data_IF_462821614657
#
_entry.id   IF_462821614657
#
_cell.length_a   1.000
_cell.length_b   1.000
_cell.length_c   1.000
_cell.angle_alpha   90.00
_cell.angle_beta   90.00
_cell.angle_gamma   90.00
#
_symmetry.space_group_name_H-M   'P 1'
#
loop_
_entity.id
_entity.type
_entity.pdbx_description
1 polymer ?
#
# COMPACT_ATOMS: atom_id res chain seq x y z
N UNK A 1 -2.61 60.82 -3.68
CA UNK A 1 -3.66 60.87 -4.52
C UNK A 1 -3.36 59.88 -5.67
N UNK A 2 -3.93 58.50 -5.46
CA UNK A 2 -5.21 57.81 -5.77
C UNK A 2 -5.12 57.49 -6.95
N UNK A 3 -5.69 56.19 -7.39
CA UNK A 3 -5.62 54.94 -7.09
C UNK A 3 -6.01 54.07 -7.91
N UNK A 4 -5.27 53.03 -7.77
CA UNK A 4 -5.83 51.69 -8.38
C UNK A 4 -6.68 51.19 -9.16
N UNK A 5 -6.86 50.64 -10.74
CA UNK A 5 -7.27 49.84 -10.98
C UNK A 5 -7.53 48.07 -10.95
N UNK A 6 -8.20 47.70 -10.40
CA UNK A 6 -8.21 45.92 -10.36
C UNK A 6 -9.01 46.22 -11.64
N UNK A 7 -8.86 45.06 -11.94
CA UNK A 7 -9.97 44.90 -13.19
C UNK A 7 -10.02 42.73 -12.49
N UNK A 8 -11.13 42.80 -11.64
CA UNK A 8 -12.07 42.10 -11.90
C UNK A 8 -12.78 40.37 -12.48
N UNK A 9 -12.24 39.60 -11.17
CA UNK A 9 -13.13 38.03 -11.26
C UNK A 9 -13.33 37.58 -12.76
N UNK A 10 -13.22 35.92 -12.30
CA UNK A 10 -13.86 34.72 -12.27
C UNK A 10 -12.86 33.86 -11.66
N UNK A 11 -14.03 33.06 -10.39
CA UNK A 11 -14.50 32.57 -10.96
C UNK A 11 -14.82 30.92 -10.70
N UNK A 12 -14.37 29.98 -10.19
CA UNK A 12 -14.80 28.73 -9.93
C UNK A 12 -14.50 28.02 -8.49
N UNK A 13 -15.02 28.19 -7.45
CA UNK A 13 -15.66 27.44 -6.12
C UNK A 13 -15.88 25.90 -6.81
N UNK A 14 -14.63 25.06 -7.29
CA UNK A 14 -15.00 23.93 -7.24
C UNK A 14 -15.33 23.25 -5.60
N UNK A 15 -16.40 23.18 -5.35
CA UNK A 15 -16.95 22.40 -4.08
C UNK A 15 -17.07 21.02 -4.62
N UNK A 16 -15.57 20.41 -4.31
CA UNK A 16 -15.78 18.88 -4.32
C UNK A 16 -16.59 18.03 -3.16
N UNK A 17 -17.85 18.43 -3.34
CA UNK A 17 -18.99 17.66 -2.62
C UNK A 17 -19.53 16.38 -3.33
N UNK A 18 -17.67 15.39 -2.80
CA UNK A 18 -18.76 14.24 -2.79
C UNK A 18 -17.77 12.98 -1.72
N UNK A 19 -18.98 12.82 -1.02
CA UNK A 19 -18.96 11.66 0.18
C UNK A 19 -18.00 11.85 1.00
N UNK A 20 -18.15 11.67 2.49
CA UNK A 20 -17.64 10.73 3.56
C UNK A 20 -16.70 9.70 2.64
N UNK A 21 -15.55 9.04 2.54
CA UNK A 21 -15.53 7.71 2.30
C UNK A 21 -15.65 7.20 3.61
N UNK A 22 -16.91 6.18 4.00
CA UNK A 22 -17.26 5.81 4.47
C UNK A 22 -16.13 4.55 4.62
N UNK A 23 -14.90 5.08 5.96
CA UNK A 23 -14.29 3.86 6.18
C UNK A 23 -15.02 3.03 7.39
N UNK A 24 -15.30 2.20 6.52
CA UNK A 24 -15.68 0.13 7.40
C UNK A 24 -14.33 0.84 8.35
N UNK A 25 -15.38 1.15 9.52
CA UNK A 25 -14.55 0.62 10.76
C UNK A 25 -14.38 -0.22 10.91
N UNK A 26 -13.57 -1.21 10.66
CA UNK A 26 -13.41 -2.27 9.99
C UNK A 26 -12.92 -2.84 11.57
N UNK A 27 -14.40 -3.21 12.34
CA UNK A 27 -14.44 -3.71 13.64
C UNK A 27 -14.02 -4.25 14.14
N UNK A 28 -12.62 -4.00 14.91
CA UNK A 28 -11.47 -4.85 15.25
C UNK A 28 -10.79 -6.32 14.28
N UNK A 29 -10.95 -6.08 12.88
CA UNK A 29 -10.44 -7.34 12.07
C UNK A 29 -9.16 -6.60 11.21
N UNK A 30 -8.32 -7.18 11.13
CA UNK A 30 -7.02 -6.79 10.28
C UNK A 30 -6.54 -7.84 9.98
N UNK A 31 -6.10 -8.64 8.70
CA UNK A 31 -5.58 -9.65 7.89
C UNK A 31 -4.59 -8.96 7.23
N UNK A 32 -3.48 -9.35 7.47
CA UNK A 32 -1.88 -9.05 6.78
C UNK A 32 -1.46 -10.65 6.10
N UNK A 33 -1.30 -10.03 4.68
CA UNK A 33 -1.57 -9.10 3.81
C UNK A 33 -2.78 -8.76 3.55
N UNK A 34 -3.01 -7.14 3.49
CA UNK A 34 -4.87 -6.59 3.35
C UNK A 34 -5.24 -7.23 2.16
N UNK A 35 -4.62 -8.17 1.07
CA UNK A 35 -5.00 -8.81 -0.01
C UNK A 35 -4.19 -9.87 -0.47
N UNK A 36 -4.42 -11.00 0.20
CA UNK A 36 -4.10 -12.20 -0.43
C UNK A 36 -4.38 -12.77 -1.88
N UNK A 37 -3.78 -13.34 -2.46
CA UNK A 37 -3.87 -14.20 -2.65
C UNK A 37 -3.81 -15.94 -2.53
N UNK A 38 -4.47 -16.44 -3.60
CA UNK A 38 -4.89 -17.85 -3.29
C UNK A 38 -3.52 -18.67 -2.80
N UNK A 39 -3.21 -19.14 -1.53
CA UNK A 39 -1.77 -20.17 -1.35
C UNK A 39 -1.09 -19.23 -0.67
N UNK A 40 -1.28 -17.67 -0.24
CA UNK A 40 -0.49 -16.93 0.47
C UNK A 40 -1.28 -17.25 1.86
N UNK A 41 0.15 -17.25 2.89
CA UNK A 41 0.10 -17.17 4.22
C UNK A 41 -0.79 -15.97 4.94
N UNK A 42 -1.43 -15.89 5.67
CA UNK A 42 -2.04 -14.60 6.20
C UNK A 42 -2.08 -14.81 7.96
N UNK A 43 -1.82 -13.40 8.39
CA UNK A 43 -1.65 -13.28 9.70
C UNK A 43 -3.31 -12.42 10.02
N UNK A 44 -4.24 -13.00 11.30
CA UNK A 44 -5.56 -12.39 11.53
C UNK A 44 -5.22 -11.77 12.68
N UNK A 45 -5.65 -10.44 13.28
CA UNK A 45 -5.72 -9.79 14.23
C UNK A 45 -6.90 -9.25 14.51
N UNK A 46 -7.47 -9.51 15.70
CA UNK A 46 -9.06 -9.17 16.16
C UNK A 46 -8.75 -8.49 17.87
N UNK A 47 -8.86 -7.16 17.55
CA UNK A 47 -9.39 -6.33 18.91
C UNK A 47 -10.77 -6.72 19.65
N UNK A 48 -10.50 -6.17 20.57
CA UNK A 48 -11.67 -6.34 21.18
C UNK A 48 -12.41 -7.91 21.98
N UNK A 49 -11.47 -8.97 21.87
CA UNK A 49 -11.68 -9.65 22.30
C UNK A 49 -11.34 -10.47 23.91
N UNK A 50 -12.04 -10.14 25.27
CA UNK A 50 -12.43 -10.03 26.42
C UNK A 50 -11.22 -11.80 26.35
N UNK A 51 -11.66 -12.67 26.14
CA UNK A 51 -10.80 -13.78 25.89
C UNK A 51 -9.43 -14.10 25.88
N UNK A 52 -8.59 -14.94 26.27
CA UNK A 52 -7.25 -15.06 25.77
C UNK A 52 -6.87 -15.79 24.18
N UNK A 53 -8.20 -16.49 24.12
CA UNK A 53 -8.45 -17.32 22.95
C UNK A 53 -9.78 -17.16 21.82
N UNK A 54 -9.40 -17.62 20.97
CA UNK A 54 -10.83 -17.33 19.93
C UNK A 54 -10.26 -18.34 18.32
N UNK A 55 -11.29 -18.72 18.00
CA UNK A 55 -11.05 -19.22 16.49
C UNK A 55 -12.17 -18.33 15.52
N UNK A 56 -11.32 -18.27 14.03
CA UNK A 56 -11.52 -17.73 13.18
C UNK A 56 -12.15 -18.90 12.15
N UNK A 57 -13.07 -18.80 11.76
CA UNK A 57 -13.66 -19.79 10.23
C UNK A 57 -14.04 -18.89 9.22
N UNK A 58 -13.48 -19.29 8.36
CA UNK A 58 -13.92 -18.35 6.87
C UNK A 58 -13.31 -19.69 5.51
N UNK A 59 -14.46 -19.89 4.83
CA UNK A 59 -14.58 -20.66 3.24
C UNK A 59 -12.99 -20.64 2.38
N UNK A 60 -12.46 -19.76 2.93
CA UNK A 60 -10.82 -19.02 1.87
C UNK A 60 -9.91 -20.25 2.72
N UNK A 61 -9.72 -19.93 4.17
CA UNK A 61 -8.67 -20.60 4.73
C UNK A 61 -8.72 -22.47 4.68
N UNK A 62 -7.69 -22.73 4.32
CA UNK A 62 -7.03 -24.28 4.82
C UNK A 62 -7.51 -24.76 6.03
N UNK A 63 -7.39 -24.08 7.09
CA UNK A 63 -7.70 -24.56 8.58
C UNK A 63 -8.19 -23.28 9.33
N UNK A 64 -9.22 -23.50 9.81
CA UNK A 64 -9.25 -22.19 11.18
C UNK A 64 -8.31 -21.99 11.62
N UNK A 65 -8.15 -20.71 12.02
CA UNK A 65 -7.29 -19.57 12.59
C UNK A 65 -7.46 -19.95 13.89
N UNK A 66 -6.75 -20.73 14.69
CA UNK A 66 -6.73 -20.34 16.28
C UNK A 66 -6.21 -19.05 16.84
N UNK A 67 -6.55 -18.29 17.42
CA UNK A 67 -6.33 -17.06 17.28
C UNK A 67 -5.88 -17.16 19.02
N UNK A 68 -4.80 -16.31 19.67
CA UNK A 68 -4.14 -16.09 21.10
C UNK A 68 -4.09 -15.13 21.04
N UNK A 69 -3.57 -14.67 22.54
CA UNK A 69 -3.09 -13.02 22.66
C UNK A 69 -3.26 -12.71 24.05
N UNK A 70 -3.05 -11.35 24.54
CA UNK A 70 -3.28 -10.88 25.72
C UNK A 70 -3.95 -9.30 25.60
N UNK A 71 -4.93 -8.74 26.14
CA UNK A 71 -4.99 -7.32 26.30
C UNK A 71 -5.91 -7.35 25.39
N UNK A 72 -6.95 -7.86 25.56
CA UNK A 72 -8.19 -7.82 24.17
C UNK A 72 -7.60 -8.08 23.03
N UNK A 73 -6.78 -8.51 22.48
CA UNK A 73 -6.16 -8.88 20.78
C UNK A 73 -5.59 -9.56 21.12
N UNK A 74 -6.28 -10.51 19.66
CA UNK A 74 -5.77 -11.84 19.04
C UNK A 74 -5.26 -11.94 17.98
N UNK A 75 -4.26 -13.02 18.00
CA UNK A 75 -3.54 -13.13 16.72
C UNK A 75 -3.46 -14.48 16.69
N UNK A 76 -3.58 -15.25 15.27
CA UNK A 76 -3.33 -16.12 14.89
C UNK A 76 -3.04 -16.00 13.15
N UNK A 77 -2.10 -17.92 12.64
CA UNK A 77 -2.07 -17.49 11.22
C UNK A 77 -2.72 -18.88 10.54
N UNK A 78 -2.57 -18.73 9.07
CA UNK A 78 -3.53 -19.63 8.15
C UNK A 78 -2.87 -19.78 6.88
N UNK A 79 -3.62 -20.01 6.12
CA UNK A 79 -3.21 -20.26 4.68
C UNK A 79 -4.50 -20.00 3.88
N UNK A 80 -4.38 -18.98 2.78
CA UNK A 80 -5.73 -19.24 1.95
C UNK A 80 -5.36 -20.37 1.30
N UNK A 81 -6.57 -20.96 1.11
CA UNK A 81 -6.78 -22.30 -0.03
C UNK A 81 -6.29 -21.49 -1.34
N UNK A 82 -5.77 -22.74 -1.97
CA UNK A 82 -5.29 -22.63 -3.40
C UNK A 82 -6.45 -22.87 -4.43
N UNK A 83 -7.37 -23.48 -4.07
CA UNK A 83 -8.20 -23.80 -4.65
C UNK A 83 -9.29 -22.53 -4.88
N UNK A 84 -9.31 -21.43 -4.01
CA UNK A 84 -10.28 -20.46 -3.41
C UNK A 84 -10.08 -19.17 -4.66
N UNK A 85 -11.83 -18.94 -5.26
CA UNK A 85 -11.04 -17.78 -6.13
C UNK A 85 -11.22 -16.66 -5.93
N UNK A 86 -10.66 -15.56 -6.96
CA UNK A 86 -10.89 -14.07 -5.54
C UNK A 86 -11.75 -13.61 -5.63
N UNK A 87 -12.37 -12.85 -4.71
CA UNK A 87 -13.57 -12.42 -4.33
C UNK A 87 -13.83 -12.42 -2.40
N UNK A 88 -14.72 -11.85 -2.13
CA UNK A 88 -15.13 -11.59 -0.46
C UNK A 88 -15.53 -12.43 -0.07
N UNK A 89 -14.39 -13.20 0.68
CA UNK A 89 -14.96 -13.68 1.71
C UNK A 89 -14.99 -13.64 3.34
N UNK A 90 -16.53 -13.81 3.86
CA UNK A 90 -16.71 -13.56 5.48
C UNK A 90 -16.01 -14.72 6.60
N UNK A 91 -15.46 -13.88 7.24
CA UNK A 91 -14.87 -14.59 8.62
C UNK A 91 -15.79 -14.46 9.57
N UNK A 92 -15.74 -15.55 10.45
CA UNK A 92 -16.50 -15.74 11.85
C UNK A 92 -15.51 -15.98 12.78
N UNK A 93 -15.55 -14.86 13.46
CA UNK A 93 -14.63 -15.01 14.59
C UNK A 93 -15.77 -15.72 15.85
N UNK A 94 -15.25 -16.37 16.43
CA UNK A 94 -15.64 -16.66 17.99
C UNK A 94 -14.94 -16.28 18.88
N UNK A 95 -15.14 -15.50 19.77
CA UNK A 95 -14.12 -15.10 21.21
C UNK A 95 -15.39 -15.20 22.30
N UNK A 96 -14.93 -15.86 22.98
CA UNK A 96 -16.54 -16.47 23.92
C UNK A 96 -17.19 -16.92 23.62
N UNK A 97 -18.06 -16.63 23.85
CA UNK A 97 -20.15 -16.49 23.54
C UNK A 97 -20.68 -16.53 22.31
N UNK A 98 -20.17 -15.62 21.69
CA UNK A 98 -20.97 -14.77 20.80
C UNK A 98 -20.12 -14.83 19.13
N UNK A 99 -20.27 -14.67 18.64
CA UNK A 99 -19.93 -15.08 16.77
C UNK A 99 -20.03 -13.38 16.49
N UNK A 100 -18.40 -13.33 16.19
CA UNK A 100 -18.36 -11.57 15.11
C UNK A 100 -18.40 -12.27 13.73
N UNK A 101 -18.91 -11.33 13.27
CA UNK A 101 -18.47 -11.15 11.30
C UNK A 101 -17.40 -10.23 11.41
N UNK A 102 -16.53 -10.39 10.16
CA UNK A 102 -16.05 -10.17 9.33
C UNK A 102 -15.53 -9.90 8.02
N UNK A 103 -15.47 -9.24 7.48
CA UNK A 103 -14.83 -9.80 5.55
C UNK A 103 -13.51 -9.32 5.18
N UNK A 104 -13.07 -10.27 4.55
CA UNK A 104 -11.51 -10.13 3.73
C UNK A 104 -11.75 -10.16 2.49
N UNK A 105 -10.95 -9.40 1.28
CA UNK A 105 -10.55 -10.02 -0.39
C UNK A 105 -9.52 -10.82 -0.32
N UNK A 106 -9.97 -11.33 -1.07
CA UNK A 106 -8.52 -12.71 -1.79
C UNK A 106 -8.70 -11.78 -3.20
N UNK A 107 -7.51 -11.54 -3.63
CA UNK A 107 -7.11 -10.81 -4.82
C UNK A 107 -6.74 -12.40 -5.86
N UNK A 108 -6.95 -11.56 -7.25
CA UNK A 108 -6.48 -12.84 -8.42
C UNK A 108 -4.97 -13.31 -7.68
N UNK A 109 -4.52 -14.48 -7.81
CA UNK A 109 -3.02 -14.87 -8.04
C UNK A 109 -2.54 -14.67 -9.89
N UNK A 110 -2.14 -13.40 -10.07
CA UNK A 110 -0.95 -13.96 -11.16
C UNK A 110 -0.27 -14.78 -10.53
N UNK A 111 -0.17 -16.31 -11.68
CA UNK A 111 1.08 -17.24 -10.41
C UNK A 111 2.15 -17.07 -11.02
N UNK A 112 2.64 -15.67 -9.92
CA UNK A 112 4.03 -16.18 -10.48
C UNK A 112 4.96 -17.28 -9.53
N UNK A 113 5.20 -17.86 -9.87
CA UNK A 113 6.02 -18.88 -8.87
C UNK A 113 6.75 -18.50 -7.69
N UNK A 114 6.12 -18.27 -6.98
CA UNK A 114 6.78 -17.73 -5.60
C UNK A 114 8.02 -18.62 -5.61
N UNK A 115 9.42 -18.15 -5.89
CA UNK A 115 10.63 -18.34 -5.66
C UNK A 115 10.76 -18.88 -3.95
N UNK A 116 11.06 -20.53 -4.09
CA UNK A 116 11.12 -20.95 -2.62
C UNK A 116 12.27 -19.86 -1.79
N UNK A 117 11.80 -19.25 -0.68
CA UNK A 117 12.72 -19.06 0.16
C UNK A 117 13.77 -19.98 0.90
N UNK A 118 14.82 -20.25 -0.51
CA UNK A 118 15.46 -20.84 0.27
C UNK A 118 16.64 -19.44 0.75
N UNK A 119 17.54 -19.36 1.85
CA UNK A 119 18.38 -18.39 2.09
C UNK A 119 19.91 -19.05 1.78
N UNK A 120 20.19 -19.76 0.58
CA UNK A 120 21.27 -19.55 0.06
C UNK A 120 22.07 -18.19 -0.53
N UNK A 121 22.83 -17.81 1.03
CA UNK A 121 23.56 -16.74 1.02
C UNK A 121 24.56 -17.63 -0.25
N UNK A 122 25.57 -16.80 -1.18
CA UNK A 122 26.26 -17.41 -1.73
C UNK A 122 27.81 -17.05 -0.85
N UNK A 123 28.01 -18.88 -0.46
CA UNK A 123 29.67 -18.25 0.32
C UNK A 123 30.28 -17.98 -0.93
N UNK A 124 31.26 -16.81 -0.48
CA UNK A 124 32.45 -16.71 -1.01
C UNK A 124 33.45 -17.69 -1.12
N UNK A 125 33.34 -18.34 -1.89
CA UNK A 125 34.09 -19.07 -2.64
C UNK A 125 34.83 -17.85 -3.71
N UNK A 126 36.09 -17.56 -3.34
CA UNK A 126 36.84 -16.35 -3.61
C UNK A 126 37.19 -16.93 -5.31
N UNK A 127 37.08 -16.50 -6.18
CA UNK A 127 37.34 -16.70 -7.26
C UNK A 127 37.41 -15.57 -8.26
N UNK A 128 38.41 -15.21 -8.80
CA UNK A 128 38.24 -13.57 -9.29
C UNK A 128 38.44 -13.82 -10.79
N UNK A 129 37.93 -12.55 -11.43
CA UNK A 129 38.04 -12.37 -12.62
C UNK A 129 37.30 -11.35 -13.07
N UNK A 130 37.77 -10.21 -13.60
CA UNK A 130 37.53 -9.26 -14.44
C UNK A 130 36.35 -8.73 -15.41
N UNK A 131 35.97 -7.92 -15.24
CA UNK A 131 35.32 -7.61 -16.10
C UNK A 131 34.85 -5.98 -15.53
N UNK A 132 35.89 -5.05 -16.20
CA UNK A 132 35.72 -3.47 -15.70
C UNK A 132 34.47 -3.16 -17.08
N UNK A 133 33.29 -2.78 -16.63
CA UNK A 133 32.19 -1.98 -17.97
C UNK A 133 31.52 -1.15 -17.16
N UNK A 134 32.58 0.06 -16.87
CA UNK A 134 32.09 1.17 -16.59
C UNK A 134 31.34 1.87 -17.79
N UNK A 135 30.39 2.94 -17.01
CA UNK A 135 28.93 3.73 -17.16
C UNK A 135 27.78 2.84 -18.09
N UNK A 136 26.68 2.98 -17.56
CA UNK A 136 26.16 4.40 -16.76
C UNK A 136 25.50 4.79 -17.48
N UNK A 137 24.25 5.02 -18.28
CA UNK A 137 23.54 6.16 -18.25
C UNK A 137 22.08 5.70 -19.81
N UNK A 138 21.27 5.52 -19.35
CA UNK A 138 20.17 5.41 -19.90
C UNK A 138 19.24 4.63 -20.13
N UNK A 139 18.94 3.20 -19.63
CA UNK A 139 17.95 2.73 -19.49
C UNK A 139 16.77 2.30 -18.20
N UNK A 140 16.58 3.09 -17.65
CA UNK A 140 15.42 3.12 -16.50
C UNK A 140 14.41 3.20 -17.65
N UNK A 141 14.35 1.71 -17.99
CA UNK A 141 13.09 1.03 -18.08
C UNK A 141 12.12 1.44 -17.18
N UNK A 142 11.20 2.34 -17.51
CA UNK A 142 9.78 2.75 -17.12
C UNK A 142 8.81 1.25 -16.27
N UNK A 143 9.32 0.87 -15.41
CA UNK A 143 8.30 0.19 -14.58
C UNK A 143 8.06 1.36 -13.69
N UNK A 144 7.12 2.07 -14.17
CA UNK A 144 6.83 3.38 -13.12
C UNK A 144 6.35 3.58 -11.67
N UNK A 145 7.07 4.31 -11.26
CA UNK A 145 6.39 4.19 -9.56
C UNK A 145 5.12 4.81 -10.24
N UNK A 146 4.10 4.21 -9.11
CA UNK A 146 2.75 4.60 -9.45
C UNK A 146 2.17 5.89 -9.46
N UNK A 147 0.68 6.44 -10.21
CA UNK A 147 0.32 7.31 -10.19
C UNK A 147 0.92 8.59 -9.27
N UNK A 148 0.75 8.14 -7.66
CA UNK A 148 1.22 9.46 -6.77
C UNK A 148 2.55 9.86 -6.77
N UNK A 149 3.35 9.52 -7.47
CA UNK A 149 4.82 9.71 -7.59
C UNK A 149 5.34 10.20 -9.03
N UNK A 150 4.22 9.97 -10.29
CA UNK A 150 4.32 11.26 -11.14
C UNK A 150 3.66 12.33 -11.14
N UNK A 151 2.64 12.59 -10.56
CA UNK A 151 2.21 13.59 -10.08
C UNK A 151 3.37 14.53 -8.70
N UNK A 152 3.83 14.05 -7.82
CA UNK A 152 5.00 14.24 -7.55
C UNK A 152 6.20 14.87 -8.48
N UNK A 153 6.72 13.90 -8.71
CA UNK A 153 7.55 14.35 -10.34
C UNK A 153 7.64 15.67 -10.72
N UNK A 154 5.90 15.90 -11.66
CA UNK A 154 5.75 16.90 -11.88
C UNK A 154 5.29 18.59 -11.30
N UNK A 155 5.08 17.91 -9.68
CA UNK A 155 5.14 18.82 -9.44
C UNK A 155 6.30 19.68 -8.85
N UNK A 156 7.48 19.12 -8.63
CA UNK A 156 8.51 19.45 -8.78
C UNK A 156 9.47 19.76 -9.40
N UNK A 157 9.08 19.83 -11.14
CA UNK A 157 9.45 19.85 -11.75
C UNK A 157 8.69 21.41 -12.23
N UNK A 158 8.06 21.85 -12.15
CA UNK A 158 7.21 22.71 -12.30
C UNK A 158 7.44 24.07 -11.23
N UNK A 159 7.95 23.53 -10.13
CA UNK A 159 8.82 24.74 -8.85
C UNK A 159 10.13 25.41 -9.23
N UNK A 160 10.75 24.31 -9.82
CA UNK A 160 12.23 24.32 -11.00
C UNK A 160 12.40 25.29 -11.86
N UNK A 161 11.37 25.12 -12.56
CA UNK A 161 11.14 26.13 -13.65
C UNK A 161 10.59 27.16 -13.48
N UNK A 162 9.62 27.50 -12.73
CA UNK A 162 9.38 28.94 -11.68
C UNK A 162 10.63 29.71 -11.76
N UNK A 163 10.93 29.12 -10.59
CA UNK A 163 12.20 29.64 -9.89
C UNK A 163 13.58 30.19 -11.07
N UNK A 164 13.82 29.32 -11.95
CA UNK A 164 14.41 29.75 -13.35
C UNK A 164 14.60 30.89 -13.53
N UNK A 165 12.92 30.95 -14.09
CA UNK A 165 12.44 31.77 -14.71
C UNK A 165 12.44 33.31 -13.99
N UNK A 166 12.13 33.19 -12.67
CA UNK A 166 12.10 34.11 -11.53
C UNK A 166 13.90 34.57 -11.76
N UNK A 167 14.70 33.91 -11.48
CA UNK A 167 16.35 33.93 -11.48
C UNK A 167 16.95 34.80 -12.56
N UNK A 168 16.35 34.58 -13.56
CA UNK A 168 16.60 34.88 -15.05
C UNK A 168 15.83 36.08 -15.42
N UNK A 169 14.75 36.70 -14.94
CA UNK A 169 14.14 38.05 -14.75
C UNK A 169 14.99 38.70 -13.67
N UNK A 170 15.07 38.29 -12.77
CA UNK A 170 16.02 39.07 -11.92
C UNK A 170 17.34 39.31 -12.74
N UNK A 171 17.93 38.43 -13.32
CA UNK A 171 19.37 38.65 -13.52
C UNK A 171 19.22 39.15 -15.18
N UNK A 172 18.27 39.56 -15.56
CA UNK A 172 18.12 40.70 -16.77
C UNK A 172 18.08 41.74 -16.38
N UNK A 173 17.85 42.26 -15.08
CA UNK A 173 17.17 43.69 -14.85
C UNK A 173 18.37 44.67 -14.31
N UNK A 174 19.69 43.39 -13.86
CA UNK A 174 20.91 44.11 -13.16
C UNK A 174 21.51 44.59 -14.44
N UNK A 175 21.65 44.51 -15.74
CA UNK A 175 22.41 45.09 -16.86
C UNK A 175 21.60 45.90 -17.39
N UNK A 176 21.09 47.21 -17.22
CA UNK A 176 20.42 48.37 -17.63
C UNK A 176 20.97 49.47 -16.43
#
# INVERSE_FOLDING_TARGET
>A
MGSVKITLCAGLLAAFAFAPTAYAQDGGFSVSPSSPVPGSDVSMRVSDCTEKTGTAVSAAFVADIRLTGTDGTLVGESRIRTAVSAGTYEVKVRCGGADRKGTFTVKHGTAHPSAPSTPVAPVHAGGGGTARHQLSAADARLDGPGTAHAVTGLVLAGAAAVAVALRSARRSRGTG
#
